data_IF_831665813793
#
_entry.id   IF_831665813793
#
_cell.length_a   1.000
_cell.length_b   1.000
_cell.length_c   1.000
_cell.angle_alpha   90.00
_cell.angle_beta   90.00
_cell.angle_gamma   90.00
#
_symmetry.space_group_name_H-M   'P 1'
#
loop_
_entity.id
_entity.type
_entity.pdbx_description
1 polymer ?
#
# COMPACT_ATOMS: atom_id res chain seq x y z
N UNK A 1 -22.17 -12.18 -26.82
CA UNK A 1 -22.11 -11.00 -26.88
C UNK A 1 -20.84 -10.49 -26.09
N UNK A 2 -19.68 -9.98 -26.60
CA UNK A 2 -18.59 -9.87 -25.60
C UNK A 2 -17.92 -8.21 -25.08
N UNK A 3 -18.35 -8.51 -23.73
CA UNK A 3 -18.36 -7.24 -23.32
C UNK A 3 -16.55 -6.43 -22.91
N UNK A 4 -16.29 -5.76 -24.06
CA UNK A 4 -14.84 -5.38 -24.44
C UNK A 4 -14.94 -4.34 -23.18
N UNK A 5 -14.37 -4.85 -21.84
CA UNK A 5 -14.03 -4.24 -20.84
C UNK A 5 -13.16 -3.11 -21.20
N UNK A 6 -13.07 -1.93 -21.20
CA UNK A 6 -12.67 -0.65 -21.08
C UNK A 6 -10.88 -0.55 -20.68
N UNK A 7 -10.32 -0.53 -21.92
CA UNK A 7 -8.70 -0.87 -21.85
C UNK A 7 -8.03 -0.19 -20.38
N UNK A 8 -8.78 0.93 -19.90
CA UNK A 8 -8.03 1.47 -18.57
C UNK A 8 -8.67 0.50 -17.32
N UNK A 9 -10.42 0.00 -17.68
CA UNK A 9 -10.34 -1.22 -16.31
C UNK A 9 -9.12 -2.05 -16.15
N UNK A 10 -8.52 -2.56 -17.46
CA UNK A 10 -7.66 -3.73 -17.59
C UNK A 10 -6.28 -3.34 -16.63
N UNK A 11 -5.78 -2.11 -16.98
CA UNK A 11 -4.21 -1.67 -16.67
C UNK A 11 -4.65 -1.26 -14.79
N UNK A 12 -5.89 -0.86 -14.49
CA UNK A 12 -6.18 -0.82 -12.99
C UNK A 12 -6.41 -2.15 -12.23
N UNK A 13 -6.98 -3.27 -13.17
CA UNK A 13 -6.84 -4.67 -12.52
C UNK A 13 -5.38 -4.98 -12.38
N UNK A 14 -4.75 -4.73 -13.48
CA UNK A 14 -3.47 -5.42 -13.32
C UNK A 14 -2.47 -4.90 -12.44
N UNK A 15 -3.13 -3.34 -12.00
CA UNK A 15 -2.11 -3.03 -10.97
C UNK A 15 -2.52 -3.33 -9.07
N UNK A 16 -3.89 -3.26 -9.26
CA UNK A 16 -4.68 -3.81 -8.15
C UNK A 16 -4.00 -5.25 -7.51
N UNK A 17 -3.88 -6.70 -8.66
CA UNK A 17 -3.08 -7.41 -8.50
C UNK A 17 -1.83 -7.61 -8.09
N UNK A 18 -0.93 -6.74 -8.71
CA UNK A 18 0.53 -6.40 -8.97
C UNK A 18 0.40 -5.80 -7.31
N UNK A 19 -0.33 -5.10 -6.77
CA UNK A 19 -0.12 -4.95 -5.36
C UNK A 19 -0.51 -5.81 -4.33
N UNK A 20 -1.44 -6.84 -4.65
CA UNK A 20 -1.75 -7.68 -3.49
C UNK A 20 -0.48 -8.77 -3.62
N UNK A 21 0.23 -9.36 -4.87
CA UNK A 21 1.20 -9.90 -4.64
C UNK A 21 2.21 -9.01 -3.74
N UNK A 22 2.48 -7.94 -4.29
CA UNK A 22 3.48 -7.11 -3.50
C UNK A 22 3.55 -7.39 -1.75
N UNK A 23 2.54 -6.78 -1.36
CA UNK A 23 1.68 -7.34 -0.21
C UNK A 23 2.17 -9.15 0.49
N UNK A 24 1.85 -9.90 -0.29
CA UNK A 24 2.17 -10.94 -0.08
C UNK A 24 3.40 -11.43 0.03
N UNK A 25 4.45 -11.05 -1.08
CA UNK A 25 5.47 -11.69 -1.16
C UNK A 25 6.77 -10.60 -1.41
N UNK A 26 6.49 -9.45 -1.27
CA UNK A 26 7.69 -9.01 -1.37
C UNK A 26 7.43 -7.66 -0.15
N UNK A 27 6.74 -7.66 0.18
CA UNK A 27 6.66 -6.86 1.76
C UNK A 27 7.17 -7.55 2.10
N UNK A 28 8.74 -6.62 2.83
CA UNK A 28 9.08 -6.62 4.43
C UNK A 28 10.33 -7.70 3.85
N UNK A 29 10.47 -7.98 2.36
CA UNK A 29 11.76 -8.63 1.46
C UNK A 29 12.51 -7.62 1.01
N UNK A 30 11.41 -6.91 0.06
CA UNK A 30 12.53 -5.91 -0.74
C UNK A 30 11.43 -4.51 0.15
N UNK A 31 13.00 -3.86 0.19
CA UNK A 31 12.93 -2.31 0.80
C UNK A 31 11.90 -1.44 0.38
N UNK A 32 12.30 -1.63 -1.24
CA UNK A 32 11.10 -0.90 -2.56
C UNK A 32 10.12 -0.67 -2.30
N UNK A 33 9.40 -2.03 -2.04
CA UNK A 33 7.84 -2.23 -1.83
C UNK A 33 7.63 -2.22 -0.31
N UNK A 34 8.19 -2.06 0.47
CA UNK A 34 7.58 -2.07 1.46
C UNK A 34 7.99 -0.56 1.61
N UNK A 35 8.70 0.00 1.41
CA UNK A 35 8.59 1.85 1.28
C UNK A 35 7.32 2.25 0.38
N UNK A 36 7.23 1.38 -0.60
CA UNK A 36 5.94 1.75 -1.49
C UNK A 36 4.43 1.43 -0.96
N UNK A 37 4.62 0.36 -0.45
CA UNK A 37 3.61 0.00 0.40
C UNK A 37 2.79 0.89 1.44
N UNK A 38 3.94 0.59 2.32
CA UNK A 38 3.49 2.05 3.67
C UNK A 38 3.31 3.23 3.21
N UNK A 39 3.59 3.94 1.86
CA UNK A 39 3.60 4.98 1.27
C UNK A 39 2.06 5.41 0.80
N UNK A 40 1.73 4.07 0.07
CA UNK A 40 0.45 4.22 -0.17
C UNK A 40 -0.37 3.77 0.69
N UNK A 41 -0.50 3.04 1.73
CA UNK A 41 -1.48 2.95 2.74
C UNK A 41 -1.35 4.43 3.37
N UNK A 42 -0.19 4.79 4.15
CA UNK A 42 -0.34 6.73 4.85
C UNK A 42 -0.47 7.31 4.05
N UNK A 43 -0.76 7.91 2.88
CA UNK A 43 -0.82 8.91 1.81
C UNK A 43 -2.67 8.53 1.76
N UNK A 44 -3.14 7.21 1.23
CA UNK A 44 -4.36 7.28 1.09
C UNK A 44 -5.40 6.20 2.20
N UNK A 45 -4.66 6.38 3.39
CA UNK A 45 -5.11 5.97 4.28
C UNK A 45 -6.59 4.78 4.63
N UNK A 46 -5.83 3.87 4.13
CA UNK A 46 -6.24 2.28 3.37
C UNK A 46 -5.12 1.36 4.26
N UNK A 47 -5.81 0.15 4.22
CA UNK A 47 -4.90 -0.84 4.78
C UNK A 47 -5.19 -2.14 3.92
N UNK A 48 -4.24 -2.91 3.74
CA UNK A 48 -4.61 -4.50 2.50
C UNK A 48 -5.37 -3.51 1.35
N UNK A 49 -5.23 -4.54 0.33
CA UNK A 49 -5.57 -4.52 -1.16
C UNK A 49 -7.27 -4.15 -1.38
N UNK A 50 -8.15 -5.03 -0.27
CA UNK A 50 -9.73 -4.60 -0.48
C UNK A 50 -10.15 -4.52 0.87
N UNK A 51 -10.89 -3.85 0.92
CA UNK A 51 -12.20 -3.25 2.17
C UNK A 51 -12.06 -4.74 2.91
N UNK A 52 -11.71 -4.38 4.33
CA UNK A 52 -11.67 -5.09 5.61
C UNK A 52 -11.10 -6.63 5.19
N UNK A 53 -10.17 -6.62 5.03
CA UNK A 53 -9.12 -7.74 4.01
C UNK A 53 -7.53 -7.33 4.68
N UNK A 54 -7.38 -6.48 6.27
CA UNK A 54 -5.78 -6.78 6.54
C UNK A 54 -5.71 -8.10 7.34
N UNK A 55 -6.58 -8.92 6.87
CA UNK A 55 -5.94 -10.33 7.52
C UNK A 55 -5.35 -11.09 5.95
N UNK A 56 -5.01 -10.23 5.11
CA UNK A 56 -4.32 -10.62 3.97
C UNK A 56 -2.78 -10.85 4.11
N UNK A 57 -2.27 -10.13 5.42
CA UNK A 57 -1.04 -9.97 5.80
C UNK A 57 -0.44 -11.22 6.82
N UNK A 58 -1.68 -11.99 7.27
CA UNK A 58 -1.41 -13.06 7.81
C UNK A 58 -1.27 -14.24 6.64
N UNK A 59 -0.84 -14.05 5.70
CA UNK A 59 -0.89 -14.97 4.53
C UNK A 59 0.86 -14.32 3.50
N UNK A 60 1.50 -13.14 4.56
CA UNK A 60 2.88 -13.14 3.83
C UNK A 60 3.80 -13.64 4.30
N UNK A 61 4.59 -13.33 3.35
CA UNK A 61 6.13 -13.95 4.01
C UNK A 61 7.00 -13.07 5.02
N UNK A 62 6.39 -11.87 5.18
CA UNK A 62 6.80 -11.08 6.54
C UNK A 62 5.78 -11.41 7.33
N UNK A 63 5.19 -11.99 7.40
CA UNK A 63 4.43 -12.06 8.56
C UNK A 63 5.26 -13.63 9.38
N UNK A 64 4.75 -14.49 8.84
CA UNK A 64 6.08 -15.95 8.45
C UNK A 64 7.49 -15.70 9.48
N UNK A 65 8.12 -14.81 8.89
CA UNK A 65 9.83 -14.39 8.91
C UNK A 65 9.61 -13.85 10.37
N UNK A 66 8.40 -12.86 11.18
CA UNK A 66 7.95 -12.58 12.22
C UNK A 66 8.09 -13.36 13.41
N UNK A 67 7.34 -14.34 13.22
CA UNK A 67 6.82 -15.68 13.87
C UNK A 67 8.30 -16.65 13.77
N UNK A 68 8.65 -16.82 12.65
CA UNK A 68 10.05 -17.49 12.69
C UNK A 68 11.26 -17.10 13.54
N UNK A 69 11.66 -16.06 13.75
CA UNK A 69 12.13 -15.05 14.10
C UNK A 69 11.95 -15.15 15.99
N UNK A 70 10.70 -15.41 15.89
CA UNK A 70 9.87 -15.50 17.67
C UNK A 70 10.25 -16.56 17.74
N UNK A 71 10.16 -17.40 17.55
CA UNK A 71 10.19 -19.10 17.72
C UNK A 71 11.79 -19.50 17.75
N UNK A 72 12.62 -18.75 17.18
CA UNK A 72 14.48 -19.05 17.90
C UNK A 72 14.89 -18.17 19.03
N UNK A 73 14.18 -17.67 19.62
CA UNK A 73 14.32 -17.46 20.79
C UNK A 73 14.26 -18.15 22.01
N UNK A 74 13.78 -19.36 21.89
CA UNK A 74 12.98 -20.37 22.37
C UNK A 74 13.18 -20.40 24.42
N UNK A 75 12.80 -21.44 24.69
CA UNK A 75 11.89 -20.73 25.67
C UNK A 75 12.07 -20.14 27.41
N UNK A 76 13.34 -19.48 27.69
CA UNK A 76 13.92 -19.28 28.70
C UNK A 76 13.40 -17.60 28.94
N UNK A 77 12.33 -16.90 28.50
CA UNK A 77 11.90 -15.58 28.48
C UNK A 77 10.67 -16.31 29.44
N UNK A 78 10.85 -15.01 30.83
CA UNK A 78 9.91 -14.76 31.78
C UNK A 78 8.62 -14.02 31.08
N UNK A 79 7.17 -14.74 31.54
CA UNK A 79 5.92 -14.49 31.11
C UNK A 79 5.63 -13.45 30.95
N UNK A 80 6.54 -11.95 31.57
CA UNK A 80 6.44 -10.27 31.52
C UNK A 80 7.03 -10.55 30.14
N UNK A 81 7.88 -10.76 30.07
CA UNK A 81 8.56 -10.28 28.62
C UNK A 81 7.68 -11.51 27.25
N UNK A 82 7.04 -11.80 27.76
CA UNK A 82 6.33 -13.26 26.13
C UNK A 82 5.24 -12.01 25.77
N UNK A 83 4.61 -10.90 26.94
CA UNK A 83 3.96 -10.03 26.41
C UNK A 83 4.36 -9.03 25.31
N UNK A 84 5.73 -8.19 25.24
CA UNK A 84 6.28 -7.79 24.49
C UNK A 84 6.69 -8.45 23.21
N UNK A 85 6.86 -9.81 23.21
CA UNK A 85 7.13 -10.34 22.08
C UNK A 85 5.83 -10.44 21.13
N UNK A 86 4.67 -10.39 21.27
CA UNK A 86 3.34 -10.59 20.37
C UNK A 86 3.45 -10.22 18.95
N UNK A 87 3.83 -10.90 18.04
CA UNK A 87 4.16 -10.88 16.67
C UNK A 87 2.78 -9.82 16.02
N UNK A 88 3.69 -8.51 15.24
CA UNK A 88 3.10 -7.45 14.52
C UNK A 88 2.33 -8.02 13.22
N UNK A 89 1.20 -8.26 13.42
CA UNK A 89 -0.10 -8.73 12.34
C UNK A 89 -0.46 -7.95 11.25
N UNK A 90 -0.10 -6.43 11.35
CA UNK A 90 0.02 -5.53 10.60
C UNK A 90 0.64 -4.19 10.54
N UNK A 91 1.45 -3.62 8.98
CA UNK A 91 2.34 -2.39 9.58
C UNK A 91 1.71 -1.60 10.09
N UNK A 92 2.73 -0.87 10.71
CA UNK A 92 2.15 0.54 11.05
C UNK A 92 1.75 1.68 10.00
N UNK A 93 1.70 1.52 8.64
CA UNK A 93 1.16 2.33 7.31
C UNK A 93 -0.22 2.07 7.62
N UNK A 94 -1.00 0.28 7.76
CA UNK A 94 -1.76 0.32 8.30
C UNK A 94 -3.20 1.09 9.31
N UNK A 95 -2.27 1.44 10.49
CA UNK A 95 -3.26 2.01 12.01
C UNK A 95 -3.56 3.61 11.70
N UNK A 96 -4.96 3.40 11.87
CA UNK A 96 -5.32 4.85 12.50
C UNK A 96 -4.87 6.05 13.13
N UNK A 97 -4.37 7.07 12.29
CA UNK A 97 -3.74 8.41 12.79
C UNK A 97 -5.04 8.95 13.67
N UNK A 98 -4.47 10.09 14.25
CA UNK A 98 -4.80 11.50 15.23
C UNK A 98 -5.73 11.88 13.68
N UNK A 99 -6.99 13.14 14.05
CA UNK A 99 -7.05 13.97 13.03
C UNK A 99 -6.33 14.70 12.03
N UNK A 100 -4.68 15.04 13.00
CA UNK A 100 -4.06 15.33 12.86
C UNK A 100 -2.66 14.77 11.71
N UNK A 101 -3.12 14.03 12.12
CA UNK A 101 -2.44 12.82 10.99
C UNK A 101 -0.58 12.77 11.62
N UNK A 102 -0.57 13.48 12.73
CA UNK A 102 0.53 13.29 13.76
C UNK A 102 0.92 12.44 14.47
N UNK A 103 -0.29 11.42 14.93
CA UNK A 103 0.28 10.16 15.97
C UNK A 103 -0.49 9.51 15.44
N UNK A 104 -0.05 8.38 15.70
CA UNK A 104 -1.15 7.03 15.72
C UNK A 104 -2.13 6.64 16.96
N UNK A 105 -3.73 6.78 16.83
CA UNK A 105 -4.26 6.33 17.90
C UNK A 105 -3.84 5.41 19.21
N UNK A 106 -3.51 4.46 18.64
CA UNK A 106 -3.03 3.18 19.11
C UNK A 106 -2.72 2.19 18.91
N UNK A 107 -1.16 2.68 18.11
CA UNK A 107 -0.08 1.66 17.27
C UNK A 107 -0.23 -0.16 17.78
N UNK A 108 0.26 0.11 19.52
CA UNK A 108 0.16 -1.52 19.94
C UNK A 108 -1.32 -2.45 19.93
N UNK A 109 -2.59 -1.56 20.11
CA UNK A 109 -3.61 -2.38 19.94
C UNK A 109 -3.34 -2.44 18.21
N UNK A 110 -3.41 -1.59 17.57
CA UNK A 110 -3.91 -1.83 15.77
C UNK A 110 -2.91 -3.04 15.23
N UNK A 111 -1.76 -3.21 15.69
CA UNK A 111 -0.91 -3.89 15.21
C UNK A 111 -0.76 -5.56 15.85
N UNK A 112 -1.02 -5.40 17.00
CA UNK A 112 -1.49 -6.59 17.68
C UNK A 112 -2.56 -7.30 17.55
N UNK A 113 -3.41 -6.47 17.83
CA UNK A 113 -4.77 -6.87 17.81
C UNK A 113 -5.37 -7.71 16.77
N UNK A 114 -6.72 -8.36 16.90
CA UNK A 114 -7.46 -9.17 15.60
C UNK A 114 -7.35 -8.22 14.25
N UNK A 115 -6.85 -8.94 12.86
CA UNK A 115 -6.64 -8.67 11.81
C UNK A 115 -8.23 -8.33 10.90
N UNK A 116 -9.62 -8.53 12.00
CA UNK A 116 -10.30 -7.66 11.16
C UNK A 116 -10.62 -6.59 11.60
N UNK A 117 -10.96 -5.40 10.78
CA UNK A 117 -10.94 -3.85 11.30
C UNK A 117 -12.74 -3.82 12.33
N UNK A 118 -13.78 -4.65 12.39
CA UNK A 118 -14.60 -4.65 12.72
C UNK A 118 -14.54 -4.80 14.12
N UNK A 119 -13.33 -5.37 14.94
CA UNK A 119 -13.07 -6.04 15.90
C UNK A 119 -11.72 -5.56 16.55
N UNK A 120 -10.79 -4.20 15.66
CA UNK A 120 -9.84 -4.00 15.79
C UNK A 120 -10.34 -2.08 15.01
N UNK A 121 -10.72 -1.27 15.77
CA UNK A 121 -11.03 -0.02 15.42
C UNK A 121 -9.85 0.91 15.09
N UNK A 122 -8.62 0.35 15.30
CA UNK A 122 -7.40 1.22 15.00
C UNK A 122 -6.84 0.74 13.51
N UNK A 123 -7.64 -0.02 12.83
CA UNK A 123 -7.13 -0.47 11.80
C UNK A 123 -7.75 -0.12 10.81
N UNK A 124 -7.57 1.18 9.15
CA UNK A 124 -8.03 1.23 8.15
C UNK A 124 -8.97 0.52 7.59
N UNK A 125 -10.46 0.05 7.79
CA UNK A 125 -11.13 -0.46 7.66
C UNK A 125 -11.34 -0.48 5.66
N UNK A 126 -10.92 0.72 5.10
CA UNK A 126 -10.46 0.67 3.84
C UNK A 126 -9.34 -0.10 3.12
N UNK A 127 -9.73 -0.66 1.90
CA UNK A 127 -8.68 -1.04 1.03
C UNK A 127 -7.91 -0.03 0.16
N UNK A 128 -7.28 -0.49 -0.32
CA UNK A 128 -5.78 0.55 -1.19
C UNK A 128 -6.43 -0.01 -2.68
N UNK A 129 -7.39 -0.36 -3.18
CA UNK A 129 -7.85 -1.06 -4.31
C UNK A 129 -9.00 0.35 -4.32
N UNK A 130 -9.70 0.55 -3.43
CA UNK A 130 -10.98 1.31 -3.39
C UNK A 130 -10.44 2.68 -3.39
N UNK A 131 -9.23 3.02 -2.45
CA UNK A 131 -8.57 4.34 -2.08
C UNK A 131 -7.87 4.98 -3.28
N UNK A 132 -7.47 3.74 -3.91
CA UNK A 132 -6.80 4.05 -5.25
C UNK A 132 -8.03 4.53 -6.47
N UNK A 133 -8.80 3.98 -6.33
CA UNK A 133 -9.70 4.01 -7.67
C UNK A 133 -10.17 5.47 -6.93
N UNK A 134 -10.81 6.28 -6.07
CA UNK A 134 -11.31 7.25 -5.58
C UNK A 134 -10.31 8.39 -5.88
N UNK A 135 -9.40 7.96 -5.61
CA UNK A 135 -7.91 8.58 -5.75
C UNK A 135 -7.87 8.98 -7.43
N UNK A 136 -8.12 8.06 -8.17
CA UNK A 136 -8.01 8.36 -9.99
C UNK A 136 -9.36 8.96 -10.60
N UNK A 137 -10.30 9.09 -9.84
CA UNK A 137 -11.33 9.47 -10.16
C UNK A 137 -11.63 10.74 -10.28
N UNK A 138 -11.40 11.36 -9.12
CA UNK A 138 -10.64 12.57 -8.00
C UNK A 138 -9.89 13.41 -9.19
N UNK A 139 -8.68 12.78 -9.27
CA UNK A 139 -7.47 13.46 -10.40
C UNK A 139 -7.36 13.02 -11.76
N UNK A 140 -8.84 11.95 -12.52
CA UNK A 140 -8.16 11.51 -13.64
C UNK A 140 -8.13 13.06 -15.21
N UNK A 141 -8.80 14.16 -14.32
CA UNK A 141 -8.36 15.21 -15.36
C UNK A 141 -6.92 15.75 -15.72
N UNK A 142 -6.31 15.34 -14.24
CA UNK A 142 -4.70 15.64 -14.09
C UNK A 142 -3.85 14.34 -14.87
N UNK A 143 -4.13 13.48 -15.02
CA UNK A 143 -3.28 12.31 -15.26
C UNK A 143 -3.72 12.34 -16.95
N UNK A 144 -4.46 13.35 -17.50
CA UNK A 144 -5.05 13.15 -18.96
C UNK A 144 -3.94 14.81 -19.33
N UNK A 145 -4.16 15.41 -18.41
CA UNK A 145 -3.82 16.71 -19.20
C UNK A 145 -2.11 17.16 -18.44
N UNK A 146 -1.58 16.91 -17.37
CA UNK A 146 -0.10 16.88 -17.47
C UNK A 146 0.93 15.77 -18.36
N UNK A 147 0.49 14.42 -18.67
CA UNK A 147 1.00 14.58 -20.35
C UNK A 147 0.79 14.88 -21.57
N UNK A 148 -0.65 15.47 -21.89
CA UNK A 148 -0.60 16.51 -23.24
C UNK A 148 0.17 17.29 -22.83
N UNK A 149 0.78 18.33 -21.70
CA UNK A 149 1.69 19.32 -21.55
C UNK A 149 3.01 19.07 -21.96
N UNK A 150 3.34 17.74 -21.28
CA UNK A 150 5.09 17.58 -21.21
C UNK A 150 5.48 17.11 -22.70
N UNK A 151 4.10 16.52 -23.41
CA UNK A 151 4.31 16.19 -24.67
C UNK A 151 4.48 17.07 -25.56
N UNK A 152 3.64 18.33 -25.34
CA UNK A 152 3.84 19.64 -25.94
C UNK A 152 5.48 20.22 -25.95
N UNK A 153 5.69 20.05 -24.89
CA UNK A 153 7.00 20.80 -24.62
C UNK A 153 8.19 19.97 -24.73
N UNK A 154 8.13 18.34 -25.50
CA UNK A 154 9.14 17.55 -25.59
C UNK A 154 8.48 17.91 -28.15
N UNK A 155 7.54 18.08 -27.90
CA UNK A 155 7.51 18.41 -29.39
C UNK A 155 8.06 19.52 -29.77
N UNK A 156 8.07 21.12 -29.08
CA UNK A 156 8.61 22.51 -29.21
C UNK A 156 10.13 22.37 -29.05
N UNK A 157 10.74 21.25 -28.24
CA UNK A 157 12.53 21.19 -28.09
C UNK A 157 12.95 20.19 -28.91
N UNK A 158 12.19 19.30 -29.71
CA UNK A 158 12.11 18.91 -30.81
C UNK A 158 12.45 19.24 -31.87
N UNK A 159 11.49 20.14 -32.17
CA UNK A 159 11.11 21.27 -33.34
C UNK A 159 12.52 22.21 -33.10
N UNK A 160 12.50 23.03 -31.90
CA UNK A 160 13.93 23.80 -31.89
C UNK A 160 14.86 23.15 -32.09
N UNK A 161 15.54 22.02 -31.55
CA UNK A 161 16.67 20.89 -31.93
C UNK A 161 16.96 21.07 -33.48
N UNK A 162 15.89 20.22 -34.44
CA UNK A 162 15.96 20.33 -35.74
C UNK A 162 16.36 21.55 -36.37
N UNK A 163 16.01 22.75 -35.75
CA UNK A 163 15.84 23.85 -36.69
C UNK A 163 17.28 24.55 -36.61
N UNK A 164 18.12 24.17 -35.23
CA UNK A 164 19.08 24.84 -35.02
C UNK A 164 20.23 24.04 -35.46
N UNK A 165 19.85 22.55 -35.99
CA UNK A 165 20.72 21.84 -36.74
C UNK A 165 20.79 21.62 -37.93
N UNK A 166 19.94 22.24 -38.63
CA UNK A 166 20.08 22.87 -39.81
C UNK A 166 20.20 24.22 -40.70
N UNK A 167 20.72 25.12 -39.39
CA UNK A 167 20.92 26.32 -39.68
C UNK A 167 22.67 26.28 -39.37
#
# INVERSE_FOLDING_TARGET
>A
MEVKAPRMFVIFTLMVNRLSIAVQHDYGVSGVWTECIDLIQSKLQCCAIDDYQATLYSRSVWYHRQHIGLQQEGPALDRENQLTLRPIKVPASCCLRTADNLHYMNLKACQRGPLDPIHNQYIHARGCSTALAEFFQNFLVLFVVVPLVLLGFLATGLAFSIMLLRG
#
